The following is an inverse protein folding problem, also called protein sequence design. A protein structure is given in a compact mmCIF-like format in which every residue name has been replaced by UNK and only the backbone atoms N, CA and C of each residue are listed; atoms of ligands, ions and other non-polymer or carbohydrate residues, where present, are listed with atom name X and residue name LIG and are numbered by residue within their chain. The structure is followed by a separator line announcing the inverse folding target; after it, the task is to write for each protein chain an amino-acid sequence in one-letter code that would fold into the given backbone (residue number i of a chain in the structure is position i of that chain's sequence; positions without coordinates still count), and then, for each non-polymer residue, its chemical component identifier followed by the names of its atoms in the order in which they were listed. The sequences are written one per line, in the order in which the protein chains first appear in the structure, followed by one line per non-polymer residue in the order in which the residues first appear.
data_IF_652554600485
#
_entry.id   IF_652554600485
#
_cell.length_a   1.000
_cell.length_b   1.000
_cell.length_c   1.000
_cell.angle_alpha   90.00
_cell.angle_beta   90.00
_cell.angle_gamma   90.00
#
_symmetry.space_group_name_H-M   'P 1'
#
loop_
_entity.id
_entity.type
_entity.pdbx_description
1 polymer ?
#
# COMPACT_ATOMS: atom_id res chain seq x y z
N UNK A 1 -12.99 -5.28 3.49
CA UNK A 1 -12.41 -3.83 2.76
C UNK A 1 -13.04 -3.73 1.15
N UNK A 2 -12.99 -5.34 0.79
CA UNK A 2 -13.40 -5.85 -0.24
C UNK A 2 -15.07 -4.62 -1.03
N UNK A 3 -15.58 -5.59 -0.51
CA UNK A 3 -17.72 -4.72 0.01
C UNK A 3 -17.57 -3.48 -0.98
N UNK A 4 -17.00 -2.46 -0.25
CA UNK A 4 -16.80 -1.09 -0.26
C UNK A 4 -16.25 -0.98 -1.90
N UNK A 5 -15.19 -1.33 -1.92
CA UNK A 5 -14.49 -0.68 -3.60
C UNK A 5 -15.45 -2.00 -4.41
N UNK A 6 -16.14 -3.13 -4.68
CA UNK A 6 -17.08 -3.71 -5.10
C UNK A 6 -18.44 -2.74 -5.03
N UNK A 7 -19.04 -1.83 -4.34
CA UNK A 7 -20.39 -1.13 -4.31
C UNK A 7 -20.10 0.55 -5.24
N UNK A 8 -18.22 0.72 -4.97
CA UNK A 8 -18.29 2.06 -5.51
C UNK A 8 -17.40 2.26 -6.79
N UNK A 9 -17.71 1.01 -7.37
CA UNK A 9 -16.66 0.65 -8.95
C UNK A 9 -16.71 1.29 -9.96
N UNK A 10 -18.47 1.61 -9.71
CA UNK A 10 -18.86 2.34 -11.18
C UNK A 10 -18.63 3.66 -10.51
N UNK A 11 -19.13 4.45 -9.40
CA UNK A 11 -18.91 5.96 -9.50
C UNK A 11 -17.55 6.12 -9.14
N UNK A 12 -16.35 5.34 -9.05
CA UNK A 12 -14.97 5.63 -9.04
C UNK A 12 -14.92 5.75 -11.03
N UNK A 13 -15.24 4.45 -11.36
CA UNK A 13 -14.95 4.97 -12.86
C UNK A 13 -15.32 6.58 -13.57
N UNK A 14 -16.74 6.62 -13.07
CA UNK A 14 -17.39 8.10 -13.18
C UNK A 14 -16.78 9.03 -12.64
N UNK A 15 -16.19 9.17 -11.54
CA UNK A 15 -15.59 10.21 -11.03
C UNK A 15 -13.94 10.34 -11.81
N UNK A 16 -13.48 9.43 -12.23
CA UNK A 16 -12.39 9.16 -13.16
C UNK A 16 -12.13 10.45 -14.20
N UNK A 17 -13.62 10.19 -15.11
CA UNK A 17 -13.37 11.17 -15.83
C UNK A 17 -14.42 12.61 -15.97
N UNK A 18 -14.85 12.93 -14.57
CA UNK A 18 -15.34 14.04 -13.94
C UNK A 18 -14.36 14.99 -13.75
N UNK A 19 -12.97 14.31 -13.31
CA UNK A 19 -12.35 15.30 -12.92
C UNK A 19 -11.37 16.46 -13.73
N UNK A 20 -11.67 17.61 -13.33
CA UNK A 20 -11.50 19.10 -14.03
C UNK A 20 -10.01 18.85 -14.43
N UNK A 21 -9.12 18.44 -13.81
CA UNK A 21 -7.46 18.74 -13.89
C UNK A 21 -7.22 17.25 -15.10
N UNK A 22 -8.42 16.54 -15.58
CA UNK A 22 -8.35 15.43 -16.66
C UNK A 22 -6.48 14.23 -16.00
N UNK A 23 -6.18 14.30 -15.01
CA UNK A 23 -4.72 13.47 -14.45
C UNK A 23 -5.34 12.00 -14.16
N UNK A 24 -6.37 11.60 -13.72
CA UNK A 24 -7.07 10.35 -13.77
C UNK A 24 -6.81 9.89 -14.75
N UNK A 25 -8.28 10.34 -15.70
CA UNK A 25 -7.99 9.62 -17.38
C UNK A 25 -6.79 9.63 -17.86
N UNK A 26 -5.72 10.48 -17.60
CA UNK A 26 -4.81 10.37 -18.61
C UNK A 26 -3.84 9.02 -18.55
N UNK A 27 -3.97 8.66 -16.75
CA UNK A 27 -2.85 7.51 -16.59
C UNK A 27 -3.31 6.47 -16.42
N UNK A 28 -4.90 6.72 -15.68
CA UNK A 28 -5.43 5.11 -15.25
C UNK A 28 -5.82 3.59 -16.40
N UNK A 29 -6.46 4.88 -17.58
CA UNK A 29 -6.23 3.26 -18.75
C UNK A 29 -5.26 2.77 -19.17
N UNK A 30 -3.95 3.34 -18.56
CA UNK A 30 -2.70 3.39 -19.31
C UNK A 30 -2.19 2.29 -18.01
N UNK A 31 -2.77 1.47 -17.19
CA UNK A 31 -2.00 0.83 -16.45
C UNK A 31 -0.53 1.39 -15.68
N UNK A 32 -0.57 2.96 -15.98
CA UNK A 32 0.16 3.55 -15.19
C UNK A 32 0.11 3.80 -13.65
N UNK A 33 1.24 4.22 -13.06
CA UNK A 33 0.74 4.32 -11.27
C UNK A 33 0.78 6.58 -11.47
N UNK A 34 -0.32 6.77 -11.29
CA UNK A 34 0.07 8.32 -11.50
C UNK A 34 0.69 9.36 -10.38
N UNK A 35 1.63 9.82 -10.69
CA UNK A 35 2.74 10.51 -9.53
C UNK A 35 1.28 11.00 -8.54
N UNK A 36 1.63 11.55 -7.12
CA UNK A 36 0.78 12.21 -6.68
C UNK A 36 0.05 13.54 -6.75
N UNK A 37 -1.04 13.87 -6.90
CA UNK A 37 -1.79 15.14 -7.38
C UNK A 37 -1.28 16.62 -6.92
N UNK A 38 -0.38 17.28 -7.81
CA UNK A 38 -0.28 18.81 -7.37
C UNK A 38 -1.13 20.05 -7.92
N UNK A 39 -1.84 19.71 -8.24
CA UNK A 39 -3.10 20.29 -8.31
C UNK A 39 -3.25 21.31 -7.26
N UNK A 40 -3.15 22.81 -7.20
CA UNK A 40 -3.07 24.35 -6.41
C UNK A 40 -4.81 23.50 -5.38
N UNK A 41 -5.83 23.22 -6.09
CA UNK A 41 -7.11 23.11 -5.34
C UNK A 41 -7.56 21.31 -6.00
N UNK A 42 -7.77 20.25 -4.62
CA UNK A 42 -8.43 19.24 -5.07
C UNK A 42 -10.13 19.17 -4.50
N UNK A 43 -10.72 18.75 -5.45
CA UNK A 43 -12.75 18.95 -5.29
C UNK A 43 -12.58 17.27 -4.52
N UNK A 44 -13.49 17.40 -3.94
CA UNK A 44 -13.64 15.85 -3.38
C UNK A 44 -13.78 14.57 -4.27
N UNK A 45 -13.81 15.05 -5.29
CA UNK A 45 -13.92 13.45 -6.27
C UNK A 45 -12.83 13.49 -6.51
N UNK A 46 -11.13 14.25 -6.38
CA UNK A 46 -10.07 13.92 -6.36
C UNK A 46 -10.33 12.98 -5.08
N UNK A 47 -10.46 13.33 -3.78
CA UNK A 47 -10.15 13.07 -2.74
C UNK A 47 -10.88 11.39 -2.52
N UNK A 48 -12.26 11.14 -3.59
CA UNK A 48 -12.92 10.15 -3.45
C UNK A 48 -11.89 9.27 -4.49
N UNK A 49 -11.16 9.87 -5.22
CA UNK A 49 -10.82 8.73 -6.43
C UNK A 49 -9.44 8.29 -5.72
N UNK A 50 -8.45 9.27 -4.66
CA UNK A 50 -7.39 8.95 -3.53
C UNK A 50 -7.79 7.83 -2.87
N UNK A 51 -8.79 7.90 -2.55
CA UNK A 51 -9.29 7.08 -1.14
C UNK A 51 -9.50 5.29 -1.52
N UNK A 52 -10.32 5.70 -3.36
CA UNK A 52 -10.65 4.09 -3.43
C UNK A 52 -9.34 3.61 -4.34
N UNK A 53 -8.17 4.58 -4.65
CA UNK A 53 -7.48 3.47 -5.12
C UNK A 53 -5.92 3.30 -3.78
N UNK A 54 -6.31 3.76 -3.09
CA UNK A 54 -5.30 3.44 -1.74
C UNK A 54 -6.21 2.21 -1.06
N UNK A 55 -7.52 2.36 -0.85
CA UNK A 55 -8.01 1.12 -0.82
C UNK A 55 -7.81 -0.46 -1.50
N UNK A 56 -7.99 0.04 -2.76
CA UNK A 56 -7.76 -1.37 -3.45
C UNK A 56 -6.10 -2.14 -3.27
N UNK A 57 -5.40 -0.34 -3.46
CA UNK A 57 -4.18 -0.79 -3.22
C UNK A 57 -3.51 -1.66 -1.87
N UNK A 58 -4.31 -1.22 -0.46
CA UNK A 58 -4.04 -1.96 0.02
C UNK A 58 -4.82 -3.48 0.19
N UNK A 59 -5.87 -3.48 -0.10
CA UNK A 59 -6.83 -4.53 -0.31
C UNK A 59 -5.41 -6.00 -0.92
N UNK A 60 -5.17 -5.48 -1.85
CA UNK A 60 -4.07 -6.13 -2.54
C UNK A 60 -2.63 -6.57 -2.06
N UNK A 61 -2.50 -5.78 -1.23
CA UNK A 61 -1.38 -6.29 -0.25
C UNK A 61 -2.05 -7.25 0.81
N UNK A 62 -3.75 -6.95 1.74
CA UNK A 62 -3.78 -7.86 2.35
C UNK A 62 -3.91 -9.04 1.45
N UNK A 63 -4.05 -9.50 0.22
CA UNK A 63 -4.12 -10.30 -0.71
C UNK A 63 -2.98 -11.37 -0.38
N UNK A 64 -1.67 -10.91 -0.05
CA UNK A 64 -0.56 -11.40 -0.01
C UNK A 64 0.19 -11.82 1.07
N UNK A 65 -0.95 -11.67 2.09
CA UNK A 65 -0.76 -12.69 3.50
C UNK A 65 -0.15 -13.64 3.71
N UNK A 66 -0.54 -14.34 2.72
CA UNK A 66 -0.61 -16.34 2.94
C UNK A 66 0.88 -16.13 2.22
N UNK A 67 1.57 -15.52 1.61
CA UNK A 67 3.03 -15.44 0.56
C UNK A 67 3.55 -15.14 1.60
N UNK A 68 3.58 -13.86 2.90
CA UNK A 68 4.30 -12.97 3.69
C UNK A 68 4.49 -13.90 5.17
N UNK A 69 3.42 -14.61 5.12
CA UNK A 69 3.41 -16.03 5.92
C UNK A 69 4.33 -16.89 5.65
N UNK A 70 3.94 -17.46 4.30
CA UNK A 70 5.21 -18.61 3.84
C UNK A 70 6.77 -18.12 4.24
N UNK A 71 6.68 -16.52 3.64
CA UNK A 71 7.93 -16.18 3.77
C UNK A 71 8.54 -15.51 4.93
N UNK A 72 7.94 -15.63 6.13
CA UNK A 72 8.16 -14.93 7.24
C UNK A 72 8.73 -16.57 7.93
N UNK A 73 7.69 -17.69 7.82
CA UNK A 73 8.20 -19.23 8.66
C UNK A 73 9.51 -19.61 7.23
N UNK A 74 9.65 -19.17 6.28
CA UNK A 74 11.43 -19.54 5.86
C UNK A 74 11.97 -19.22 6.25
N UNK A 75 12.11 -17.34 7.22
CA UNK A 75 13.10 -16.79 7.73
C UNK A 75 13.66 -17.41 8.88
N UNK A 76 12.51 -17.87 9.43
CA UNK A 76 12.57 -18.54 11.05
C UNK A 76 13.10 -19.72 10.79
N UNK A 77 13.37 -20.71 9.75
CA UNK A 77 14.20 -21.49 9.81
C UNK A 77 15.58 -21.37 9.36
N UNK A 78 16.04 -20.08 8.66
CA UNK A 78 16.99 -19.58 8.46
C UNK A 78 17.71 -18.77 9.29
N UNK A 79 17.20 -18.28 10.06
CA UNK A 79 17.80 -16.49 10.82
C UNK A 79 18.95 -16.67 11.13
N UNK A 80 19.49 -17.81 11.85
CA UNK A 80 21.44 -17.73 12.37
C UNK A 80 22.23 -18.48 10.96
N UNK A 81 21.73 -18.15 9.38
CA UNK A 81 22.52 -18.45 8.57
C UNK A 81 22.69 -17.19 7.75
N UNK A 82 23.61 -15.98 8.10
CA UNK A 82 23.79 -15.06 7.40
C UNK A 82 23.74 -15.33 5.79
N UNK A 83 24.16 -16.13 5.01
CA UNK A 83 24.10 -16.56 3.62
C UNK A 83 22.61 -16.92 3.38
N UNK A 84 22.14 -17.39 3.73
CA UNK A 84 20.45 -17.67 3.20
C UNK A 84 19.46 -16.65 3.65
N UNK A 85 19.55 -15.74 4.77
CA UNK A 85 19.33 -14.66 4.91
C UNK A 85 19.29 -13.33 3.62
N UNK A 86 20.42 -13.72 3.15
CA UNK A 86 21.00 -12.99 1.81
C UNK A 86 20.39 -13.23 0.42
N UNK A 87 19.95 -14.86 0.56
CA UNK A 87 19.22 -15.21 -0.63
C UNK A 87 18.06 -15.04 -0.30
N UNK A 88 17.44 -15.31 1.16
CA UNK A 88 15.73 -14.68 1.05
C UNK A 88 15.50 -13.53 1.18
N UNK A 89 16.49 -12.50 1.33
CA UNK A 89 16.12 -11.03 0.98
C UNK A 89 16.40 -10.61 -0.64
N UNK A 90 17.18 -11.49 -1.50
CA UNK A 90 17.13 -11.86 -3.05
C UNK A 90 15.84 -11.86 -3.00
N UNK A 91 15.21 -12.72 -2.61
CA UNK A 91 14.03 -13.30 -3.71
C UNK A 91 12.45 -12.52 -2.91
N UNK A 92 12.86 -11.94 -2.34
CA UNK A 92 11.38 -11.19 -1.46
C UNK A 92 11.65 -9.13 -1.55
N UNK A 93 12.99 -8.84 -1.75
CA UNK A 93 12.70 -7.75 -2.08
C UNK A 93 12.27 -6.96 -3.66
N UNK A 94 11.70 -7.69 -4.64
CA UNK A 94 11.09 -7.04 -5.15
C UNK A 94 9.51 -6.85 -4.80
N UNK A 95 9.20 -7.55 -4.73
CA UNK A 95 8.14 -7.53 -3.64
C UNK A 95 8.14 -6.51 -2.90
N UNK A 96 8.70 -6.66 -1.70
CA UNK A 96 8.61 -5.88 -0.56
C UNK A 96 8.96 -3.99 -1.15
N UNK A 97 9.85 -4.12 -1.97
CA UNK A 97 10.18 -3.14 -2.51
C UNK A 97 9.18 -2.23 -3.35
N UNK A 98 7.70 -2.96 -3.63
CA UNK A 98 6.90 -2.48 -4.31
C UNK A 98 5.68 -1.98 -3.06
N UNK A 99 5.53 -1.73 -2.20
CA UNK A 99 4.98 -2.48 -1.04
C UNK A 99 5.67 -0.82 0.08
N UNK A 100 4.45 0.18 0.36
CA UNK A 100 4.42 1.08 0.79
C UNK A 100 3.63 1.40 1.87
N UNK A 101 3.56 0.98 3.24
CA UNK A 101 2.81 1.39 4.25
C UNK A 101 2.61 2.51 4.84
N UNK A 102 1.55 3.10 4.99
CA UNK A 102 1.18 4.40 5.53
C UNK A 102 0.93 3.86 6.81
N UNK A 103 2.04 4.26 8.23
CA UNK A 103 1.24 4.11 9.60
C UNK A 103 1.39 5.35 10.28
N UNK A 104 0.93 5.54 11.14
CA UNK A 104 0.46 7.05 12.29
C UNK A 104 1.48 6.19 13.25
N UNK A 105 1.94 7.62 13.99
CA UNK A 105 2.54 7.83 15.11
C UNK A 105 2.39 7.02 16.21
N UNK A 106 1.57 5.77 16.10
CA UNK A 106 1.01 4.99 17.17
C UNK A 106 1.07 3.96 16.11
N UNK A 107 1.75 3.51 15.18
CA UNK A 107 2.05 2.60 14.76
C UNK A 107 0.60 2.06 13.97
N UNK A 108 -0.22 2.37 13.73
CA UNK A 108 -1.70 2.16 13.27
C UNK A 108 -1.82 2.45 11.72
N UNK A 109 -1.99 0.89 10.97
CA UNK A 109 -2.05 1.63 9.73
C UNK A 109 -3.44 2.53 9.57
N UNK A 110 -3.01 3.73 8.91
CA UNK A 110 -4.31 4.49 8.36
C UNK A 110 -3.77 5.29 6.84
N UNK A 111 -5.19 5.54 6.13
CA UNK A 111 -5.13 6.37 5.21
C UNK A 111 -5.92 7.72 5.96
N UNK A 112 -4.94 8.78 5.26
CA UNK A 112 -5.39 9.81 5.67
C UNK A 112 -5.16 11.34 4.47
N UNK A 113 -6.46 11.75 4.33
CA UNK A 113 -6.27 12.42 3.37
C UNK A 113 -6.38 14.07 3.84
N UNK A 114 -5.07 15.05 3.96
CA UNK A 114 -4.96 15.55 4.41
C UNK A 114 -5.55 17.46 3.50
N UNK A 115 -5.51 17.22 2.44
CA UNK A 115 -5.86 18.44 1.85
C UNK A 115 -7.98 17.84 1.04
N UNK A 116 -8.01 17.01 1.95
CA UNK A 116 -10.04 17.41 2.17
C UNK A 116 -10.76 18.30 2.69
N UNK A 117 -11.56 18.77 2.88
CA UNK A 117 -12.10 19.63 3.90
C UNK A 117 -13.68 18.79 4.27
N UNK A 118 -14.12 18.34 5.23
CA UNK A 118 -13.38 17.82 6.47
C UNK A 118 -11.73 16.80 6.27
N UNK A 119 -10.84 16.98 6.65
CA UNK A 119 -9.86 16.05 6.65
C UNK A 119 -10.39 14.76 6.65
N UNK A 120 -10.00 13.46 6.04
CA UNK A 120 -10.35 12.04 5.70
C UNK A 120 -9.42 11.54 6.26
N UNK A 121 -9.74 10.29 7.77
CA UNK A 121 -9.18 9.39 7.97
C UNK A 121 -10.18 7.70 7.60
N UNK A 122 -8.88 6.35 7.43
CA UNK A 122 -9.63 5.59 7.57
C UNK A 122 -8.53 4.75 8.54
N UNK A 123 -9.11 4.09 9.24
CA UNK A 123 -8.46 2.82 10.15
C UNK A 123 -8.77 1.68 9.46
N UNK A 124 -7.35 1.45 9.48
CA UNK A 124 -6.97 0.22 8.90
C UNK A 124 -6.60 -1.19 9.88
N UNK A 125 -7.03 -2.50 10.03
CA UNK A 125 -7.02 -3.18 11.09
C UNK A 125 -5.11 -3.48 10.49
N UNK A 126 -4.37 -3.47 11.50
CA UNK A 126 -3.26 -3.79 11.39
C UNK A 126 -3.23 -4.98 11.32
N UNK A 127 -3.96 -6.14 12.03
CA UNK A 127 -3.52 -7.40 12.25
C UNK A 127 -3.73 -8.09 10.94
N UNK A 128 -4.62 -7.67 10.02
CA UNK A 128 -5.17 -8.25 8.62
C UNK A 128 -3.72 -8.06 7.80
N UNK A 129 -2.67 -7.55 8.21
CA UNK A 129 -1.07 -7.20 7.92
C UNK A 129 -0.37 -7.40 8.65
N UNK A 130 0.06 -8.83 9.54
CA UNK A 130 0.31 -9.03 10.19
C UNK A 130 2.05 -9.33 10.13
N UNK A 131 1.61 -10.34 8.90
CA UNK A 131 3.34 -10.90 8.48
C UNK A 131 3.66 -10.29 7.25
N UNK A 132 2.80 -9.52 6.79
CA UNK A 132 3.72 -8.22 5.36
C UNK A 132 4.19 -7.18 6.32
N UNK A 133 3.75 -6.69 7.58
CA UNK A 133 4.52 -6.21 8.39
C UNK A 133 5.88 -6.66 9.31
N UNK A 134 5.39 -7.76 9.80
CA UNK A 134 6.93 -8.26 10.32
C UNK A 134 7.77 -8.79 9.12
N UNK A 135 7.51 -8.93 7.79
CA UNK A 135 8.79 -9.29 6.80
C UNK A 135 8.97 -8.06 6.53
N UNK A 136 8.53 -6.61 6.48
CA UNK A 136 9.11 -5.40 6.33
C UNK A 136 9.87 -5.04 7.27
N UNK A 137 9.62 -5.35 8.30
CA UNK A 137 10.81 -4.95 9.29
C UNK A 137 12.01 -6.12 9.65
N UNK A 138 11.82 -7.32 9.63
CA UNK A 138 12.89 -8.11 8.94
C UNK A 138 13.75 -7.44 8.12
N UNK A 139 13.37 -7.00 6.93
CA UNK A 139 13.88 -6.63 5.83
C UNK A 139 14.79 -5.25 5.96
N UNK A 140 13.91 -4.28 6.50
CA UNK A 140 14.58 -3.39 6.71
C UNK A 140 15.63 -3.30 7.84
N UNK A 141 15.42 -4.22 8.77
CA UNK A 141 16.37 -3.96 9.92
C UNK A 141 17.41 -4.81 9.24
N UNK A 142 17.57 -5.79 7.87
CA UNK A 142 18.89 -6.73 7.76
C UNK A 142 19.34 -5.83 6.57
N UNK A 143 18.87 -4.66 5.90
CA UNK A 143 19.23 -3.97 4.75
C UNK A 143 19.82 -2.48 5.57
N UNK A 144 19.21 -2.09 6.51
CA UNK A 144 19.55 -0.63 7.13
C UNK A 144 20.43 -0.93 8.07
N UNK A 145 20.17 -1.44 9.55
CA UNK A 145 20.66 -2.07 10.45
C UNK A 145 22.29 -3.01 10.32
N UNK A 146 22.14 -3.81 9.51
CA UNK A 146 23.04 -5.19 9.36
C UNK A 146 23.81 -4.62 8.43
N UNK A 147 23.68 -4.01 7.14
CA UNK A 147 24.05 -3.68 5.62
C UNK A 147 24.49 -4.82 5.12
N UNK A 148 23.47 -5.19 4.64
CA UNK A 148 23.36 -6.43 3.63
C UNK A 148 22.82 -6.17 1.96
#
# INVERSE_FOLDING_TARGET
MNWWLLKYENEFKEAIDQTTCKKWAKWFYKGEHPYPCVCPHRDNICVFIDLYRELDRLTQIQRMENFFEECFNKFQSIKDSKEMIISWMKEIRPTISNIYLTLDKNENLKVRFFNSDPIVEVNINKNDYKYTLLCLDIFNYNMYVRGF
#
